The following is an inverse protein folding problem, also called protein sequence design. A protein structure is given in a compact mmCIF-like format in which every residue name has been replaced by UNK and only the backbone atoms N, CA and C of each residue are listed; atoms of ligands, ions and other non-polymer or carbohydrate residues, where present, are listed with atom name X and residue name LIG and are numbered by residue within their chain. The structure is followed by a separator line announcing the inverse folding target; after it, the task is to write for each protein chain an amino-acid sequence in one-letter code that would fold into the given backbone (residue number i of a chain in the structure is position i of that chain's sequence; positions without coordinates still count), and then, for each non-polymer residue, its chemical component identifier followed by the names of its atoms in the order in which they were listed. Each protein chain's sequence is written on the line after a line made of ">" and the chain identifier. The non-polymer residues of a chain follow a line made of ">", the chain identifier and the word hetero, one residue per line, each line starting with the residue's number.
data_IF_200221152716
#
_entry.id   IF_200221152716
#
_cell.length_a   1.000
_cell.length_b   1.000
_cell.length_c   1.000
_cell.angle_alpha   90.00
_cell.angle_beta   90.00
_cell.angle_gamma   90.00
#
_symmetry.space_group_name_H-M   'P 1'
#
loop_
_entity.id
_entity.type
_entity.pdbx_description
1 polymer ?
#
# COMPACT_ATOMS: atom_id res chain seq x y z
N UNK A 1 -1.13 -43.81 9.06
CA UNK A 1 -0.26 -42.99 8.74
C UNK A 1 -0.79 -41.61 8.09
N UNK A 2 -1.07 -40.58 8.62
CA UNK A 2 -0.25 -39.31 9.11
C UNK A 2 -0.13 -38.41 8.32
N UNK A 3 -0.64 -37.79 7.15
CA UNK A 3 0.46 -36.20 7.53
C UNK A 3 -1.04 -35.12 6.85
N UNK A 4 -1.88 -34.94 8.48
CA UNK A 4 -2.46 -33.44 7.85
C UNK A 4 -1.26 -32.52 8.97
N UNK A 5 -0.33 -31.67 8.58
CA UNK A 5 -0.90 -30.10 9.04
C UNK A 5 -0.20 -29.30 8.31
N UNK A 6 -0.39 -28.39 8.07
CA UNK A 6 -0.04 -26.95 7.17
C UNK A 6 -1.07 -26.05 6.71
N UNK A 7 -1.91 -25.37 7.00
CA UNK A 7 -3.26 -24.65 6.87
C UNK A 7 -2.96 -23.65 7.38
N UNK A 8 -1.96 -22.40 7.31
CA UNK A 8 -1.09 -21.48 7.41
C UNK A 8 -2.66 -20.38 7.41
N UNK A 9 -2.81 -20.16 8.48
CA UNK A 9 -4.25 -19.26 9.29
C UNK A 9 -3.59 -17.94 9.63
N UNK A 10 -3.89 -16.69 8.23
CA UNK A 10 -3.34 -15.53 7.99
C UNK A 10 -4.27 -15.24 9.89
N UNK A 11 -3.16 -14.66 10.49
CA UNK A 11 -3.96 -13.89 11.71
C UNK A 11 -4.47 -12.73 11.39
N UNK A 12 -5.76 -12.93 11.43
CA UNK A 12 -6.53 -11.56 11.26
C UNK A 12 -6.47 -10.50 12.27
N UNK A 13 -5.97 -9.70 11.81
CA UNK A 13 -5.57 -8.24 13.25
C UNK A 13 -7.27 -8.22 14.02
N UNK A 14 -7.23 -7.54 15.27
CA UNK A 14 -8.38 -7.42 15.78
C UNK A 14 -8.22 -5.95 15.46
N UNK A 15 -9.28 -5.48 14.59
CA UNK A 15 -9.38 -3.84 14.36
C UNK A 15 -10.54 -3.74 14.74
N UNK A 16 -10.23 -2.73 16.63
CA UNK A 16 -11.89 -1.99 16.85
C UNK A 16 -12.09 -1.07 15.94
N UNK A 17 -12.54 -1.19 14.91
CA UNK A 17 -12.98 0.15 13.80
C UNK A 17 -14.27 0.04 14.83
N UNK A 18 -14.39 1.74 15.80
CA UNK A 18 -15.22 2.28 16.51
C UNK A 18 -15.20 3.03 14.80
N UNK A 19 -16.47 2.68 14.57
CA UNK A 19 -17.51 3.37 13.39
C UNK A 19 -18.07 4.70 14.50
N UNK A 20 -17.65 5.88 13.74
CA UNK A 20 -18.57 7.29 14.38
C UNK A 20 -19.69 6.56 13.48
N UNK A 21 -20.52 6.40 14.51
CA UNK A 21 -22.28 6.31 14.33
C UNK A 21 -22.50 7.59 14.15
N UNK A 22 -22.36 8.28 13.08
CA UNK A 22 -23.41 9.43 12.53
C UNK A 22 -24.61 9.22 12.19
N UNK A 23 -25.43 10.28 12.93
CA UNK A 23 -26.93 9.59 13.09
C UNK A 23 -27.28 10.12 11.78
N UNK A 24 -27.89 9.11 11.03
CA UNK A 24 -28.53 9.36 9.72
C UNK A 24 -29.61 10.29 9.59
N UNK A 25 -29.87 11.40 8.80
CA UNK A 25 -30.82 12.22 8.67
C UNK A 25 -31.41 11.53 7.80
N UNK A 26 -33.02 11.87 7.58
CA UNK A 26 -34.03 11.05 6.49
C UNK A 26 -33.50 12.76 4.97
N UNK A 27 -33.56 12.28 4.01
CA UNK A 27 -33.68 13.09 2.92
C UNK A 27 -35.23 13.39 2.43
N UNK A 28 -35.93 12.64 3.13
CA UNK A 28 -37.31 13.15 2.69
C UNK A 28 -37.67 14.44 3.32
N UNK A 29 -37.44 13.98 4.59
CA UNK A 29 -38.18 14.86 5.92
C UNK A 29 -37.11 15.69 6.67
N UNK A 30 -35.50 15.39 6.37
CA UNK A 30 -34.53 16.06 7.50
C UNK A 30 -34.53 15.84 8.95
N UNK A 31 -35.63 14.91 9.12
CA UNK A 31 -35.39 13.97 10.57
C UNK A 31 -34.15 13.67 10.66
N UNK A 32 -34.09 13.47 11.83
CA UNK A 32 -32.82 12.60 12.88
C UNK A 32 -33.13 10.99 12.89
N UNK A 33 -32.67 10.28 12.37
CA UNK A 33 -32.93 9.02 12.23
C UNK A 33 -32.19 8.16 13.36
N UNK A 34 -32.64 6.91 13.95
CA UNK A 34 -31.90 6.11 14.82
C UNK A 34 -30.59 5.67 13.80
N UNK A 35 -29.83 5.44 14.23
CA UNK A 35 -28.16 4.84 13.51
C UNK A 35 -28.56 2.96 12.67
N UNK A 36 -29.88 2.72 13.07
CA UNK A 36 -30.27 1.64 13.20
C UNK A 36 -31.96 1.68 12.78
N UNK A 37 -32.05 2.56 12.40
CA UNK A 37 -33.17 2.41 11.71
C UNK A 37 -33.48 1.85 10.04
N UNK A 38 -34.41 1.50 9.46
CA UNK A 38 -34.70 0.97 8.52
C UNK A 38 -35.46 2.01 7.19
N UNK A 39 -36.48 2.57 8.22
CA UNK A 39 -37.53 3.51 8.02
C UNK A 39 -37.91 4.87 8.85
N UNK A 40 -37.87 6.04 8.19
CA UNK A 40 -38.35 7.33 8.64
C UNK A 40 -39.44 6.93 9.85
N UNK A 41 -39.21 6.85 10.88
CA UNK A 41 -40.65 7.23 12.17
C UNK A 41 -41.58 8.38 12.13
N UNK A 42 -40.94 9.78 10.90
CA UNK A 42 -41.62 11.00 10.90
C UNK A 42 -42.28 10.73 9.64
N UNK A 43 -42.25 10.05 8.37
CA UNK A 43 -42.28 10.32 7.37
C UNK A 43 -42.57 8.85 6.62
N UNK A 44 -42.65 7.83 7.54
CA UNK A 44 -42.60 6.75 6.72
C UNK A 44 -41.73 6.17 5.79
N UNK A 45 -40.73 7.20 4.99
CA UNK A 45 -39.78 6.84 3.54
C UNK A 45 -38.93 6.16 4.23
N UNK A 46 -38.34 4.79 3.54
CA UNK A 46 -37.41 3.88 3.11
C UNK A 46 -35.81 4.50 3.72
N UNK A 47 -34.98 4.18 4.71
CA UNK A 47 -34.32 5.23 4.93
C UNK A 47 -32.97 4.08 4.36
N UNK A 48 -32.75 4.25 3.38
CA UNK A 48 -31.73 3.79 1.97
C UNK A 48 -30.16 3.84 2.89
N UNK A 49 -29.64 2.70 3.96
CA UNK A 49 -28.40 3.18 4.80
C UNK A 49 -27.11 2.51 3.05
N UNK A 50 -26.54 3.60 2.85
CA UNK A 50 -25.63 3.51 1.97
C UNK A 50 -24.39 3.32 3.01
N UNK A 51 -24.37 2.12 3.38
CA UNK A 51 -23.19 1.26 3.64
C UNK A 51 -21.74 1.19 2.98
N UNK A 52 -21.28 2.49 3.28
CA UNK A 52 -20.45 3.23 2.29
C UNK A 52 -19.16 2.35 2.89
N UNK A 53 -18.84 1.15 2.27
CA UNK A 53 -17.87 0.50 1.87
C UNK A 53 -17.04 1.69 1.38
N UNK A 54 -15.91 2.06 2.09
CA UNK A 54 -14.85 2.95 1.55
C UNK A 54 -13.86 1.70 1.13
N UNK A 55 -13.75 1.61 -0.06
CA UNK A 55 -13.02 0.53 -0.37
C UNK A 55 -11.17 1.19 -0.80
N UNK A 56 -11.13 1.36 0.20
CA UNK A 56 -9.26 1.46 0.72
C UNK A 56 -8.61 0.41 -0.29
N UNK A 57 -9.12 -0.52 -1.17
CA UNK A 57 -8.86 -1.53 -1.83
C UNK A 57 -8.27 -1.17 -2.77
N UNK A 58 -8.48 -0.17 -3.65
CA UNK A 58 -8.65 0.54 -5.02
C UNK A 58 -7.15 1.13 -5.63
N UNK A 59 -6.90 1.93 -4.37
CA UNK A 59 -5.66 2.77 -4.36
C UNK A 59 -4.10 2.18 -4.03
N UNK A 60 -4.59 1.36 -3.40
CA UNK A 60 -3.22 0.72 -2.54
C UNK A 60 -2.41 -0.47 -3.74
N UNK A 61 -3.56 -1.25 -4.00
CA UNK A 61 -2.66 -2.15 -5.56
C UNK A 61 -2.36 -1.40 -6.62
N UNK A 62 -3.06 -0.04 -6.56
CA UNK A 62 -2.35 0.02 -8.29
C UNK A 62 -0.79 0.90 -7.92
N UNK A 63 -0.25 1.53 -6.72
CA UNK A 63 1.11 2.05 -6.12
C UNK A 63 1.95 0.55 -6.14
N UNK A 64 1.67 -1.04 -5.77
CA UNK A 64 2.39 -2.08 -5.70
C UNK A 64 2.63 -2.11 -7.55
N UNK A 65 1.62 -2.50 -7.98
CA UNK A 65 2.18 -3.31 -9.48
C UNK A 65 2.63 -2.00 -10.68
N UNK A 66 2.51 -0.61 -10.27
CA UNK A 66 3.65 0.30 -10.75
C UNK A 66 4.58 0.42 -10.16
N UNK A 67 5.37 0.41 -9.15
CA UNK A 67 6.46 -0.11 -8.82
C UNK A 67 7.04 -1.31 -9.06
N UNK A 68 6.69 -2.13 -8.93
CA UNK A 68 6.52 -3.65 -9.32
C UNK A 68 7.14 -3.74 -10.76
N UNK A 69 6.91 -3.16 -12.01
CA UNK A 69 7.12 -2.66 -13.27
C UNK A 69 8.47 -1.88 -13.29
N UNK A 70 7.91 -0.92 -12.63
CA UNK A 70 9.14 0.11 -12.27
C UNK A 70 10.27 -0.33 -11.89
N UNK A 71 10.31 -1.06 -10.70
CA UNK A 71 11.57 -1.89 -10.34
C UNK A 71 12.42 -3.07 -11.24
N UNK A 72 11.51 -3.42 -12.13
CA UNK A 72 11.95 -4.74 -13.02
C UNK A 72 13.09 -4.25 -14.06
N UNK A 73 12.25 -2.91 -14.77
CA UNK A 73 12.80 -1.86 -16.11
C UNK A 73 13.93 -1.24 -15.33
N UNK A 74 14.17 -0.89 -14.20
CA UNK A 74 14.87 -0.18 -13.99
C UNK A 74 16.49 -1.46 -13.48
N UNK A 75 16.08 -2.29 -13.49
CA UNK A 75 17.01 -3.46 -12.82
C UNK A 75 17.49 -4.21 -13.55
N UNK A 76 16.44 -4.31 -14.89
CA UNK A 76 17.19 -4.86 -16.12
C UNK A 76 18.30 -3.89 -17.09
N UNK A 77 18.01 -3.02 -16.77
CA UNK A 77 18.63 -1.74 -17.42
C UNK A 77 20.65 -1.87 -16.48
N UNK A 78 20.04 -1.99 -14.90
CA UNK A 78 21.21 -1.91 -14.32
C UNK A 78 22.27 -2.65 -14.52
N UNK A 79 21.27 -3.96 -14.53
CA UNK A 79 21.87 -5.61 -14.97
C UNK A 79 22.81 -5.52 -16.49
N UNK A 80 21.87 -5.09 -17.07
CA UNK A 80 22.76 -4.36 -18.94
C UNK A 80 23.73 -3.95 -18.67
N UNK A 81 23.88 -2.48 -17.66
CA UNK A 81 24.81 -2.20 -18.14
C UNK A 81 26.32 -2.30 -17.32
N UNK A 82 25.72 -3.36 -16.03
CA UNK A 82 26.74 -4.17 -15.58
C UNK A 82 27.32 -4.81 -16.52
N UNK A 83 26.67 -5.86 -17.11
CA UNK A 83 27.47 -6.90 -18.03
C UNK A 83 27.91 -6.27 -19.41
N UNK A 84 27.46 -4.88 -19.85
CA UNK A 84 28.20 -4.46 -20.86
C UNK A 84 29.45 -3.96 -20.49
N UNK A 85 29.77 -3.89 -19.19
CA UNK A 85 31.09 -2.64 -18.39
C UNK A 85 32.04 -3.96 -18.64
N UNK A 86 31.61 -5.12 -17.94
CA UNK A 86 32.90 -6.48 -17.14
C UNK A 86 33.20 -6.55 -18.90
N UNK A 87 32.52 -6.51 -20.34
CA UNK A 87 32.93 -6.81 -21.27
C UNK A 87 34.32 -5.94 -22.02
N UNK A 88 34.48 -4.80 -21.43
CA UNK A 88 35.78 -4.36 -21.89
C UNK A 88 36.67 -3.83 -20.56
N UNK A 89 37.91 -3.81 -21.08
CA UNK A 89 38.89 -2.85 -20.29
C UNK A 89 38.29 -1.46 -19.39
N UNK A 90 37.44 -1.12 -20.21
CA UNK A 90 37.57 0.45 -19.50
C UNK A 90 36.58 0.21 -18.12
N UNK A 91 36.08 -0.74 -18.36
CA UNK A 91 35.13 -1.44 -17.01
C UNK A 91 35.31 -0.65 -15.41
N UNK A 92 36.67 -1.72 -15.57
CA UNK A 92 37.25 -1.19 -14.13
C UNK A 92 37.07 -0.19 -13.54
N UNK A 93 37.47 1.49 -14.47
CA UNK A 93 37.19 2.53 -14.16
C UNK A 93 35.87 2.73 -13.83
N UNK A 94 34.69 2.56 -14.13
CA UNK A 94 33.28 2.96 -14.31
C UNK A 94 33.15 1.77 -13.03
N UNK A 95 33.54 1.11 -12.07
CA UNK A 95 33.45 0.29 -11.38
C UNK A 95 33.77 0.89 -9.69
N UNK A 96 35.44 0.86 -10.24
CA UNK A 96 36.20 1.93 -9.63
C UNK A 96 35.50 3.49 -8.51
N UNK A 97 34.63 4.04 -9.76
CA UNK A 97 33.70 5.12 -10.01
C UNK A 97 32.71 5.04 -9.06
N UNK A 98 32.16 3.74 -8.94
CA UNK A 98 30.57 3.45 -8.32
C UNK A 98 31.10 3.54 -6.71
N UNK A 99 32.19 2.96 -6.55
CA UNK A 99 32.39 2.25 -5.56
C UNK A 99 32.82 3.43 -4.38
N UNK A 100 34.02 4.49 -5.18
CA UNK A 100 34.49 5.12 -4.24
C UNK A 100 32.65 6.05 -4.39
N UNK A 101 31.96 6.81 -5.16
CA UNK A 101 31.07 7.31 -5.37
C UNK A 101 30.17 6.88 -3.76
N UNK A 102 29.91 5.71 -4.14
CA UNK A 102 29.10 4.76 -2.94
C UNK A 102 29.81 4.41 -1.66
N UNK A 103 30.81 4.52 -1.60
CA UNK A 103 31.70 4.87 0.02
C UNK A 103 31.55 6.58 0.09
N UNK A 104 31.97 7.20 -0.23
CA UNK A 104 31.75 8.99 -0.02
C UNK A 104 30.27 9.18 0.10
N UNK A 105 29.51 8.89 -0.41
CA UNK A 105 28.14 8.83 0.03
C UNK A 105 27.51 8.58 1.52
N UNK A 106 27.95 7.12 1.47
CA UNK A 106 27.56 6.27 3.06
C UNK A 106 28.69 7.10 4.09
N UNK A 107 29.73 8.01 3.53
CA UNK A 107 30.33 8.18 4.72
C UNK A 107 29.69 10.02 5.04
N UNK A 108 28.98 10.35 4.16
CA UNK A 108 28.48 11.64 3.95
C UNK A 108 27.33 11.41 4.90
N UNK A 109 26.44 10.33 4.39
CA UNK A 109 25.10 10.02 5.68
C UNK A 109 26.10 9.42 6.86
N UNK A 110 27.08 8.98 7.20
CA UNK A 110 27.66 8.67 8.64
C UNK A 110 27.85 9.70 9.19
N UNK A 111 28.47 11.13 8.61
CA UNK A 111 29.20 11.73 9.00
C UNK A 111 27.79 13.35 9.25
N UNK A 112 27.04 12.96 9.04
CA UNK A 112 25.45 13.60 10.22
C UNK A 112 26.09 13.77 11.41
N UNK A 113 26.96 14.73 12.30
CA UNK A 113 26.36 14.74 13.30
C UNK A 113 25.04 15.01 14.32
N UNK A 114 24.99 13.67 15.34
CA UNK A 114 23.39 13.75 15.74
C UNK A 114 23.52 15.27 16.73
#
# INVERSE_FOLDING_TARGET
>A
MKKRTGRFKARRLPVRLRSRRTRPTCEECGATLPPDSRFCNECGAEVRRRSRKVSIRDEYAQRVFTYGCLSTALAAVFIGLIVSTFSTPAGLIVMAIVLLGGVLFMRMLFDRPQ
#
